data_IF_696683292157
#
_entry.id   IF_696683292157
#
_cell.length_a   1.000
_cell.length_b   1.000
_cell.length_c   1.000
_cell.angle_alpha   90.00
_cell.angle_beta   90.00
_cell.angle_gamma   90.00
#
_symmetry.space_group_name_H-M   'P 1'
#
loop_
_entity.id
_entity.type
_entity.pdbx_description
1 polymer ?
#
# COMPACT_ATOMS: atom_id res chain seq x y z
N UNK A 1 1.08 11.76 -22.45
CA UNK A 1 0.98 11.45 -21.08
C UNK A 1 2.83 11.25 -20.62
N UNK A 2 3.29 11.57 -19.76
CA UNK A 2 4.58 11.23 -19.01
C UNK A 2 4.40 10.06 -18.19
N UNK A 3 5.87 9.13 -18.20
CA UNK A 3 5.94 8.38 -17.65
C UNK A 3 5.94 8.52 -16.15
N UNK A 4 5.38 9.84 -15.69
CA UNK A 4 5.21 10.37 -13.88
C UNK A 4 3.88 10.79 -13.61
N UNK A 5 3.17 10.74 -15.21
CA UNK A 5 1.63 11.62 -14.68
C UNK A 5 0.75 10.32 -13.90
N UNK A 6 1.31 9.30 -14.19
CA UNK A 6 0.27 8.28 -13.57
C UNK A 6 0.54 8.03 -12.28
N UNK A 7 1.82 7.98 -11.54
CA UNK A 7 2.39 7.46 -10.58
C UNK A 7 2.26 8.93 -9.42
N UNK A 8 2.06 10.14 -10.40
CA UNK A 8 1.67 11.66 -9.45
C UNK A 8 0.21 11.85 -9.06
N UNK A 9 -0.40 11.48 -10.08
CA UNK A 9 -2.05 10.92 -9.53
C UNK A 9 -2.35 10.30 -8.61
N UNK A 10 -1.85 8.82 -8.58
CA UNK A 10 -1.92 7.79 -7.71
C UNK A 10 -1.42 8.33 -6.21
N UNK A 11 -0.32 8.77 -6.55
CA UNK A 11 0.06 9.63 -4.75
C UNK A 11 -0.43 10.53 -4.70
N UNK A 12 -1.35 11.40 -5.16
CA UNK A 12 -2.16 12.76 -4.65
C UNK A 12 -3.09 11.54 -4.37
N UNK A 13 -3.99 11.10 -4.73
CA UNK A 13 -5.15 10.16 -4.63
C UNK A 13 -4.88 9.12 -2.88
N UNK A 14 -3.92 8.91 -2.84
CA UNK A 14 -2.93 8.06 -2.10
C UNK A 14 -3.15 9.32 -0.42
N UNK A 15 -2.64 9.91 -0.50
CA UNK A 15 -2.59 11.04 0.27
C UNK A 15 -3.60 11.65 1.19
N UNK A 16 -4.64 11.67 0.04
CA UNK A 16 -6.30 11.71 0.97
C UNK A 16 -6.96 10.71 1.30
N UNK A 17 -6.87 9.57 0.98
CA UNK A 17 -7.07 8.24 1.72
C UNK A 17 -6.04 8.05 2.83
N UNK A 18 -4.86 8.69 2.69
CA UNK A 18 -4.34 8.42 4.45
C UNK A 18 -5.22 9.23 5.07
N UNK A 19 -5.38 10.38 5.20
CA UNK A 19 -6.43 11.33 5.60
C UNK A 19 -7.72 10.83 6.05
N UNK A 20 -8.81 10.44 4.90
CA UNK A 20 -9.52 9.54 5.19
C UNK A 20 -8.87 8.00 6.22
N UNK A 21 -8.21 7.59 6.07
CA UNK A 21 -7.41 6.47 7.36
C UNK A 21 -7.49 6.91 8.69
N UNK A 22 -6.88 8.09 8.85
CA UNK A 22 -6.90 8.80 9.78
C UNK A 22 -8.31 9.11 10.70
N UNK A 23 -8.85 8.87 10.06
CA UNK A 23 -10.29 9.43 10.71
C UNK A 23 -11.06 8.31 11.09
N UNK A 24 -11.20 7.12 10.08
CA UNK A 24 -11.24 5.80 10.44
C UNK A 24 -10.74 5.55 11.37
N UNK A 25 -9.35 5.61 11.88
CA UNK A 25 -8.43 4.57 12.67
C UNK A 25 -9.31 5.40 14.24
N UNK A 26 -9.10 6.83 14.38
CA UNK A 26 -9.27 7.48 15.67
C UNK A 26 -11.01 7.43 15.99
N UNK A 27 -12.02 7.14 14.91
CA UNK A 27 -13.25 5.73 15.08
C UNK A 27 -12.79 4.59 15.56
N UNK A 28 -12.14 4.43 16.21
CA UNK A 28 -11.79 2.66 15.94
C UNK A 28 -12.58 1.83 15.18
N UNK A 29 -12.34 2.37 14.09
CA UNK A 29 -12.85 1.61 12.65
C UNK A 29 -11.92 0.71 12.24
N UNK A 30 -11.36 -0.15 13.03
CA UNK A 30 -9.80 -0.90 12.76
C UNK A 30 -10.28 -1.96 11.84
N UNK A 31 -11.16 -2.83 10.92
CA UNK A 31 -11.51 -3.41 10.20
C UNK A 31 -11.65 -2.65 8.85
N UNK A 32 -12.31 -1.29 8.91
CA UNK A 32 -11.95 -0.39 7.44
C UNK A 32 -10.69 0.08 7.49
N UNK A 33 -10.24 0.58 8.52
CA UNK A 33 -8.44 0.72 8.27
C UNK A 33 -7.70 0.32 7.66
N UNK A 34 -7.99 -1.47 7.65
CA UNK A 34 -6.78 -2.46 7.42
C UNK A 34 -7.77 -2.85 5.86
N UNK A 35 -8.67 -2.70 5.49
CA UNK A 35 -9.10 -2.69 4.39
C UNK A 35 -8.55 -1.64 3.28
N UNK A 36 -9.17 -0.37 4.00
CA UNK A 36 -8.72 0.95 3.34
C UNK A 36 -7.29 1.03 3.31
N UNK A 37 -6.41 0.77 4.03
CA UNK A 37 -4.56 0.38 3.92
C UNK A 37 -4.25 -0.53 3.15
N UNK A 38 -5.07 -1.49 2.37
CA UNK A 38 -4.66 -2.68 1.69
C UNK A 38 -5.14 -1.68 0.00
N UNK A 39 -5.94 -0.38 0.03
CA UNK A 39 -6.20 -0.05 -1.16
C UNK A 39 -5.11 0.94 -1.53
N UNK A 40 -4.90 1.40 -0.58
CA UNK A 40 -3.85 2.61 -0.17
C UNK A 40 -2.38 2.11 -0.96
N UNK A 41 -1.98 0.32 -0.36
CA UNK A 41 -0.62 0.17 -0.22
C UNK A 41 -0.86 -0.45 -2.21
N UNK A 42 -1.76 -1.03 -2.53
CA UNK A 42 -1.85 -1.87 -3.84
C UNK A 42 -1.70 -0.37 -5.02
N UNK A 43 -2.44 0.19 -4.52
CA UNK A 43 -1.90 2.00 -5.83
C UNK A 43 -0.91 2.18 -5.56
N UNK A 44 -0.25 2.73 -4.53
CA UNK A 44 0.85 3.70 -4.09
C UNK A 44 2.00 2.18 -4.71
N UNK A 45 1.87 1.02 -4.15
CA UNK A 45 2.63 0.00 -5.30
C UNK A 45 3.04 0.39 -7.01
N UNK A 46 1.58 0.18 -6.45
CA UNK A 46 1.54 0.06 -8.55
C UNK A 46 2.26 1.24 -8.88
N UNK A 47 2.14 2.25 -8.18
CA UNK A 47 2.80 4.00 -8.06
C UNK A 47 4.48 3.54 -8.54
N UNK A 48 5.29 2.99 -7.97
CA UNK A 48 6.42 2.70 -7.85
C UNK A 48 6.88 1.79 -8.93
N UNK A 49 5.90 0.47 -9.24
CA UNK A 49 6.41 -0.42 -10.55
C UNK A 49 6.25 0.94 -11.66
N UNK A 50 5.44 1.52 -11.57
CA UNK A 50 5.49 2.42 -13.09
C UNK A 50 6.60 3.37 -13.39
N UNK A 51 7.23 3.64 -11.85
CA UNK A 51 8.36 4.34 -11.83
C UNK A 51 9.76 4.06 -12.27
N UNK A 52 9.62 2.48 -12.24
CA UNK A 52 10.26 1.56 -12.33
C UNK A 52 10.41 0.63 -13.87
N UNK A 53 8.91 1.34 -14.48
CA UNK A 53 8.76 1.46 -15.53
C UNK A 53 8.36 -0.38 -15.87
N UNK A 54 7.95 -0.92 -14.92
CA UNK A 54 7.14 -2.11 -14.97
C UNK A 54 5.41 -1.88 -15.05
N UNK A 55 4.87 -2.43 -15.73
CA UNK A 55 3.61 -2.78 -15.85
C UNK A 55 2.94 -3.13 -14.66
N UNK A 56 2.46 -3.05 -13.72
CA UNK A 56 1.37 -3.39 -13.14
C UNK A 56 0.84 -4.21 -13.11
N UNK A 57 0.47 -5.78 -12.87
CA UNK A 57 -0.27 -6.74 -13.18
C UNK A 57 -1.56 -6.55 -12.38
N UNK A 58 -2.51 -6.97 -12.91
CA UNK A 58 -4.09 -6.64 -12.52
C UNK A 58 -4.28 -7.95 -10.93
N UNK A 59 -3.69 -7.76 -10.34
CA UNK A 59 -3.64 -8.69 -9.23
C UNK A 59 -3.36 -7.71 -8.05
N UNK A 60 -3.78 -8.26 -6.60
CA UNK A 60 -3.94 -7.10 -5.67
C UNK A 60 -2.77 -7.87 -4.56
N UNK A 61 -1.81 -8.66 -5.15
CA UNK A 61 -0.46 -8.84 -4.49
C UNK A 61 0.75 -8.40 -5.68
N UNK A 62 1.41 -7.14 -5.60
CA UNK A 62 2.57 -6.90 -6.86
C UNK A 62 4.17 -7.19 -5.76
N UNK A 63 4.39 -8.05 -4.61
CA UNK A 63 5.43 -8.09 -4.31
C UNK A 63 6.35 -8.67 -5.16
N UNK A 64 6.02 -10.07 -6.00
CA UNK A 64 6.99 -10.15 -6.90
C UNK A 64 8.03 -9.23 -8.26
N UNK A 65 6.75 -8.17 -8.42
CA UNK A 65 6.94 -7.31 -9.07
C UNK A 65 7.91 -6.24 -8.97
N UNK A 66 7.92 -5.68 -7.41
CA UNK A 66 8.58 -5.07 -6.54
C UNK A 66 9.89 -4.94 -6.47
N UNK A 67 10.26 -6.75 -6.52
CA UNK A 67 11.66 -7.32 -5.92
C UNK A 67 12.08 -6.95 -7.33
N UNK A 68 11.59 -7.54 -8.99
CA UNK A 68 12.47 -7.36 -9.49
C UNK A 68 12.49 -5.44 -9.99
N UNK A 69 11.78 -4.68 -9.44
CA UNK A 69 11.77 -3.05 -9.30
C UNK A 69 12.96 -2.60 -8.83
N UNK A 70 14.14 -3.44 -7.92
CA UNK A 70 14.84 -3.09 -6.98
C UNK A 70 15.91 -2.83 -7.30
N UNK A 71 16.27 -3.09 -8.79
CA UNK A 71 17.74 -2.92 -9.44
C UNK A 71 17.32 -1.06 -10.45
N UNK A 72 16.30 -0.90 -10.52
CA UNK A 72 15.85 0.46 -11.13
C UNK A 72 15.91 1.30 -10.32
N UNK A 73 15.32 1.44 -9.27
CA UNK A 73 14.91 1.57 -7.65
C UNK A 73 16.19 2.25 -6.84
N UNK A 74 17.55 1.41 -6.99
CA UNK A 74 18.73 1.49 -6.11
C UNK A 74 18.69 1.00 -4.66
N UNK A 75 19.63 0.42 -4.58
CA UNK A 75 20.23 0.19 -2.81
C UNK A 75 19.42 0.78 -1.86
N UNK A 76 19.34 2.39 -2.16
CA UNK A 76 18.90 2.76 -0.94
C UNK A 76 17.63 2.28 -0.71
N UNK A 77 17.02 1.83 -1.62
CA UNK A 77 15.23 1.22 -1.22
C UNK A 77 15.09 0.15 -0.69
N UNK A 78 16.21 -0.78 -0.85
CA UNK A 78 16.62 -2.08 -0.49
C UNK A 78 14.64 -2.69 0.83
N UNK A 79 15.74 -1.69 1.87
CA UNK A 79 14.72 -2.00 3.02
C UNK A 79 13.39 -1.66 3.23
N UNK A 80 12.72 -0.63 2.64
CA UNK A 80 11.96 -0.02 2.06
C UNK A 80 11.00 -0.91 1.40
N UNK A 81 11.48 -1.63 0.09
CA UNK A 81 10.77 -1.96 -0.42
C UNK A 81 10.60 -3.56 -0.18
N UNK A 82 11.34 -4.45 0.97
CA UNK A 82 11.34 -5.29 1.17
C UNK A 82 10.24 -5.21 2.36
N UNK A 83 10.14 -4.20 3.26
CA UNK A 83 8.75 -4.26 4.09
C UNK A 83 7.37 -3.68 3.17
N UNK A 84 7.81 -3.24 2.02
CA UNK A 84 6.49 -2.81 1.15
C UNK A 84 5.91 -4.63 0.54
N UNK A 85 6.75 -5.15 0.24
CA UNK A 85 6.70 -6.88 0.09
C UNK A 85 6.00 -6.98 1.01
N UNK A 86 6.44 -7.39 2.12
CA UNK A 86 5.52 -8.35 3.27
C UNK A 86 4.13 -7.23 3.47
N UNK A 87 4.13 -5.84 3.84
CA UNK A 87 3.13 -5.10 3.58
C UNK A 87 1.55 -5.97 2.55
N UNK A 88 2.10 -6.15 1.76
CA UNK A 88 1.44 -6.60 -0.13
C UNK A 88 1.01 -7.74 0.18
N UNK A 89 1.57 -8.70 1.31
CA UNK A 89 1.27 -10.08 1.49
C UNK A 89 0.26 -10.07 2.68
N UNK A 90 0.71 -9.79 3.51
CA UNK A 90 0.20 -9.65 5.11
C UNK A 90 -1.35 -8.71 4.61
N UNK A 91 -0.91 -7.74 4.46
CA UNK A 91 -2.76 -7.12 3.87
C UNK A 91 -3.54 -7.88 2.87
N UNK A 92 -3.21 -8.48 1.75
CA UNK A 92 -3.82 -9.08 1.14
C UNK A 92 -4.53 -10.25 1.84
N UNK A 93 -3.84 -11.13 2.71
CA UNK A 93 -4.70 -12.02 3.35
C UNK A 93 -5.16 -11.54 3.99
N UNK A 94 -5.15 -10.85 4.78
CA UNK A 94 -6.24 -10.19 5.82
C UNK A 94 -7.52 -9.88 5.15
N UNK A 95 -7.12 -8.89 3.74
CA UNK A 95 -8.28 -8.87 2.94
C UNK A 95 -9.31 -10.08 2.90
N UNK A 96 -8.96 -11.29 2.55
CA UNK A 96 -9.14 -12.21 1.77
C UNK A 96 -9.76 -12.78 3.03
N UNK A 97 -9.74 -13.07 4.28
CA UNK A 97 -9.83 -13.45 5.64
C UNK A 97 -11.28 -12.51 5.70
N UNK A 98 -11.48 -11.18 5.29
CA UNK A 98 -12.51 -10.28 5.53
C UNK A 98 -13.65 -10.43 4.94
N UNK A 99 -13.28 -11.05 3.85
CA UNK A 99 -14.40 -11.02 2.27
C UNK A 99 -15.04 -12.46 2.30
N UNK A 100 -14.11 -12.98 2.47
CA UNK A 100 -14.21 -14.98 2.22
C UNK A 100 -13.72 -15.57 3.76
N UNK A 101 -14.12 -15.35 4.84
CA UNK A 101 -13.78 -15.79 6.24
C UNK A 101 -15.51 -16.80 6.71
N UNK A 102 -15.48 -17.17 8.14
CA UNK A 102 -16.22 -17.78 8.02
C UNK A 102 -17.78 -16.89 8.13
N UNK A 103 -18.94 -17.70 8.18
CA UNK A 103 -20.09 -16.92 7.80
C UNK A 103 -20.32 -16.26 9.02
N UNK A 104 -19.84 -16.28 10.30
CA UNK A 104 -19.64 -16.02 11.65
C UNK A 104 -19.01 -14.69 11.84
N UNK A 105 -18.02 -14.58 10.73
CA UNK A 105 -16.71 -13.31 11.12
C UNK A 105 -17.35 -12.13 10.98
N UNK A 106 -17.21 -11.78 12.13
CA UNK A 106 -17.84 -10.13 12.28
C UNK A 106 -16.90 -9.24 12.07
N UNK A 107 -17.16 -8.20 11.09
CA UNK A 107 -15.72 -7.09 10.39
C UNK A 107 -15.52 -6.28 11.30
N UNK A 108 -16.38 -5.80 12.32
CA UNK A 108 -16.04 -5.18 13.66
C UNK A 108 -14.92 -5.81 14.30
N UNK A 109 -15.88 -6.76 15.31
CA UNK A 109 -14.62 -7.28 16.30
C UNK A 109 -13.54 -8.48 15.68
N UNK A 110 -13.16 -8.42 14.47
CA UNK A 110 -12.08 -9.44 13.35
C UNK A 110 -10.83 -8.95 13.92
N UNK A 111 -10.67 -7.46 14.42
CA UNK A 111 -9.27 -6.53 14.21
C UNK A 111 -9.16 -6.03 15.27
N UNK A 112 -7.69 -6.01 15.90
CA UNK A 112 -7.41 -5.63 17.05
C UNK A 112 -6.77 -4.41 16.28
N UNK A 113 -6.57 -3.48 17.80
CA UNK A 113 -6.03 -1.96 17.75
C UNK A 113 -4.38 -1.57 17.12
N UNK A 114 -3.52 -3.14 17.63
CA UNK A 114 -2.31 -3.76 17.08
C UNK A 114 -2.66 -3.76 15.22
N UNK A 115 -3.79 -4.66 14.89
CA UNK A 115 -4.02 -4.70 13.41
C UNK A 115 -4.09 -3.44 12.71
N UNK A 116 -4.93 -2.88 13.01
CA UNK A 116 -4.98 -1.10 11.99
C UNK A 116 -4.05 -0.30 12.68
N UNK A 117 -2.94 -0.46 13.51
CA UNK A 117 -1.66 0.79 13.90
C UNK A 117 -0.73 -0.17 12.68
N UNK A 118 -0.89 -1.62 12.70
CA UNK A 118 -0.15 -2.32 11.46
C UNK A 118 -0.26 -1.99 10.26
N UNK A 119 -1.34 -1.82 9.79
CA UNK A 119 -1.55 -1.97 8.16
C UNK A 119 -1.71 -0.15 8.44
N UNK A 120 -2.05 0.75 9.25
CA UNK A 120 -1.67 2.09 8.62
C UNK A 120 -0.16 2.39 8.39
N UNK A 121 0.60 1.95 9.11
CA UNK A 121 1.84 2.04 9.18
C UNK A 121 2.49 1.67 7.94
N UNK A 122 2.22 0.69 7.45
CA UNK A 122 2.43 0.34 6.22
C UNK A 122 2.33 1.22 4.69
N UNK A 123 0.77 1.57 5.13
CA UNK A 123 0.25 2.45 4.26
C UNK A 123 0.75 3.98 4.02
N UNK A 124 1.81 4.32 5.14
CA UNK A 124 2.17 5.43 5.25
C UNK A 124 3.48 5.19 4.39
N UNK A 125 4.09 4.09 5.11
CA UNK A 125 5.57 4.00 4.43
C UNK A 125 5.53 3.96 2.59
N UNK A 126 4.44 2.96 2.05
CA UNK A 126 4.37 3.21 0.67
C UNK A 126 3.94 4.26 -0.12
N UNK A 127 3.50 5.00 1.10
CA UNK A 127 3.14 5.98 0.41
C UNK A 127 4.37 6.89 0.19
N UNK A 128 4.99 7.35 1.25
CA UNK A 128 6.35 8.03 1.39
C UNK A 128 7.28 7.68 0.43
N UNK A 129 7.37 6.49 0.68
CA UNK A 129 8.23 5.52 -0.49
C UNK A 129 7.62 6.19 -2.10
N UNK A 130 6.92 6.01 -2.40
CA UNK A 130 6.48 6.22 -3.75
C UNK A 130 6.60 8.15 -4.31
N UNK A 131 6.34 8.85 -2.92
CA UNK A 131 6.72 10.55 -2.81
C UNK A 131 8.29 10.33 -3.05
N UNK A 132 8.94 9.64 -2.53
CA UNK A 132 10.79 9.97 -2.52
C UNK A 132 11.17 9.62 -4.08
N UNK A 133 10.16 8.51 -4.02
CA UNK A 133 11.18 8.38 -5.72
C UNK A 133 10.52 9.08 -6.94
N UNK A 134 9.37 9.79 -6.65
CA UNK A 134 8.92 11.06 -7.55
C UNK A 134 9.29 12.03 -7.62
N UNK A 135 9.98 12.71 -6.33
CA UNK A 135 10.86 13.87 -5.76
C UNK A 135 11.98 13.70 -6.55
N UNK A 136 12.72 12.21 -6.35
CA UNK A 136 14.28 12.26 -6.55
C UNK A 136 14.73 11.94 -8.30
N UNK A 137 13.30 11.42 -8.55
CA UNK A 137 13.19 11.55 -10.54
C UNK A 137 13.29 12.83 -10.97
N UNK A 138 12.65 13.51 -10.07
CA UNK A 138 12.53 15.02 -10.86
C UNK A 138 13.65 15.96 -10.52
N UNK A 139 14.70 15.34 -10.46
CA UNK A 139 15.75 16.05 -9.82
C UNK A 139 17.21 16.22 -10.70
#
# INVERSE_FOLDING_TARGET
MSPKDLPAAYLKKCKSRLKALKVLFDDDNFSDVVRESQEIVELSSKGILRIALIDPPHRHDVAEELKQALPTLGKSYTKAIDEIMTANHWLRREREMAFYGAEDFNPTEGYSVKDAERAFAYAKLTVETLEKLLNSSNS
#
